data_IF_728635128758
#
_entry.id   IF_728635128758
#
_cell.length_a   1.000
_cell.length_b   1.000
_cell.length_c   1.000
_cell.angle_alpha   90.00
_cell.angle_beta   90.00
_cell.angle_gamma   90.00
#
_symmetry.space_group_name_H-M   'P 1'
#
loop_
_entity.id
_entity.type
_entity.pdbx_description
1 polymer ?
#
# COMPACT_ATOMS: atom_id res chain seq x y z
N UNK A 1 -9.84 -28.38 -38.14
CA UNK A 1 -8.88 -28.14 -38.45
C UNK A 1 -8.21 -29.57 -37.39
N UNK A 2 -7.99 -30.42 -37.78
CA UNK A 2 -7.17 -31.35 -37.10
C UNK A 2 -6.05 -31.10 -36.48
N UNK A 3 -5.59 -31.58 -35.09
CA UNK A 3 -4.22 -31.22 -34.59
C UNK A 3 -2.78 -31.38 -35.31
N UNK A 4 -2.73 -32.52 -36.22
CA UNK A 4 -1.25 -31.99 -36.82
C UNK A 4 -1.69 -31.68 -38.34
N UNK A 5 -3.23 -31.22 -38.85
CA UNK A 5 -2.96 -30.27 -39.28
C UNK A 5 -2.77 -28.71 -39.83
N UNK A 6 -2.75 -28.68 -37.84
CA UNK A 6 -2.67 -27.23 -37.44
C UNK A 6 -0.84 -26.87 -37.25
N UNK A 7 -0.92 -28.04 -36.34
CA UNK A 7 0.83 -27.88 -35.93
C UNK A 7 1.43 -27.86 -37.24
N UNK A 8 1.10 -28.24 -38.46
CA UNK A 8 2.55 -28.34 -39.58
C UNK A 8 1.92 -26.86 -40.31
N UNK A 9 0.94 -26.48 -40.27
CA UNK A 9 0.44 -24.67 -41.03
C UNK A 9 1.20 -23.91 -40.18
N UNK A 10 0.79 -24.04 -38.66
CA UNK A 10 1.58 -23.47 -37.42
C UNK A 10 3.49 -23.40 -38.07
N UNK A 11 3.81 -24.57 -38.20
CA UNK A 11 5.22 -24.99 -37.98
C UNK A 11 6.22 -23.81 -39.69
N UNK A 12 4.90 -24.34 -40.38
CA UNK A 12 5.57 -23.81 -41.87
C UNK A 12 4.93 -22.11 -41.57
N UNK A 13 4.05 -21.05 -41.27
CA UNK A 13 4.42 -20.13 -40.74
C UNK A 13 5.28 -19.62 -39.23
N UNK A 14 6.57 -20.44 -39.16
CA UNK A 14 7.42 -20.33 -38.36
C UNK A 14 6.86 -19.92 -36.98
N UNK A 15 5.81 -20.55 -36.17
CA UNK A 15 5.35 -20.03 -34.94
C UNK A 15 6.11 -20.79 -34.02
N UNK A 16 5.80 -20.46 -32.71
CA UNK A 16 6.64 -21.38 -31.83
C UNK A 16 5.67 -21.94 -30.88
N UNK A 17 5.61 -22.69 -30.10
CA UNK A 17 5.18 -23.26 -29.26
C UNK A 17 5.36 -23.33 -27.87
N UNK A 18 4.12 -22.70 -27.06
CA UNK A 18 4.16 -22.42 -25.59
C UNK A 18 2.93 -22.98 -24.79
N UNK A 19 3.47 -24.30 -24.13
CA UNK A 19 2.58 -24.63 -23.54
C UNK A 19 2.15 -23.95 -21.93
N UNK A 20 2.07 -23.17 -21.97
CA UNK A 20 1.35 -22.88 -20.49
C UNK A 20 0.62 -23.82 -19.88
N UNK A 21 0.67 -24.19 -18.28
CA UNK A 21 -0.20 -24.67 -17.32
C UNK A 21 -2.13 -24.75 -17.48
N UNK A 22 -2.37 -25.23 -17.88
CA UNK A 22 -3.66 -25.71 -18.32
C UNK A 22 -3.77 -27.25 -18.90
N UNK A 23 -3.98 -28.46 -18.78
CA UNK A 23 -3.82 -29.63 -19.05
C UNK A 23 -5.30 -29.86 -20.50
N UNK A 24 -5.82 -28.37 -21.16
CA UNK A 24 -6.26 -28.58 -21.79
C UNK A 24 -6.60 -27.39 -22.77
N UNK A 25 -5.68 -25.99 -22.24
CA UNK A 25 -5.53 -25.12 -23.10
C UNK A 25 -3.85 -24.65 -23.14
N UNK A 26 -3.94 -24.78 -24.60
CA UNK A 26 -2.31 -24.37 -25.67
C UNK A 26 -2.09 -23.35 -26.60
N UNK A 27 -1.34 -22.33 -26.30
CA UNK A 27 -0.83 -21.60 -27.18
C UNK A 27 0.24 -21.67 -28.16
N UNK A 28 0.19 -21.30 -29.26
CA UNK A 28 1.48 -20.97 -30.03
C UNK A 28 1.33 -19.34 -30.84
N UNK A 29 2.49 -18.95 -30.12
CA UNK A 29 2.86 -17.67 -30.52
C UNK A 29 4.07 -17.55 -32.03
N UNK A 30 4.20 -16.73 -32.37
CA UNK A 30 5.29 -16.43 -33.55
C UNK A 30 4.87 -15.27 -34.06
N UNK A 31 5.13 -14.77 -35.68
CA UNK A 31 5.25 -13.72 -36.30
C UNK A 31 4.71 -13.94 -37.72
N UNK A 32 3.82 -13.05 -38.22
CA UNK A 32 3.31 -13.00 -39.30
C UNK A 32 4.50 -12.38 -40.45
N UNK A 33 4.31 -12.94 -41.84
CA UNK A 33 5.40 -12.15 -42.83
C UNK A 33 5.64 -10.62 -42.62
N UNK A 34 4.47 -10.29 -42.39
CA UNK A 34 4.82 -8.93 -42.32
C UNK A 34 4.74 -8.24 -40.66
N UNK A 35 5.80 -8.55 -39.93
CA UNK A 35 6.10 -8.77 -38.84
C UNK A 35 5.06 -8.70 -37.35
N UNK A 36 3.85 -8.35 -37.93
CA UNK A 36 2.87 -8.75 -36.54
C UNK A 36 3.20 -10.26 -35.48
N UNK A 37 2.91 -9.88 -34.29
CA UNK A 37 2.86 -10.66 -33.14
C UNK A 37 1.53 -11.73 -33.84
N UNK A 38 1.35 -12.63 -33.27
CA UNK A 38 0.00 -13.73 -33.67
C UNK A 38 0.78 -14.62 -32.51
N UNK A 39 -1.14 -14.40 -31.79
CA UNK A 39 -1.29 -16.10 -30.69
C UNK A 39 -2.19 -16.59 -30.75
N UNK A 40 -2.26 -17.69 -31.06
CA UNK A 40 -3.86 -18.82 -30.75
C UNK A 40 -3.81 -19.30 -29.93
N UNK A 41 -4.81 -19.21 -29.36
CA UNK A 41 -4.93 -20.25 -28.35
C UNK A 41 -5.99 -21.71 -28.42
N UNK A 42 -5.32 -22.28 -28.16
CA UNK A 42 -6.90 -23.84 -28.49
C UNK A 42 -7.44 -24.17 -27.19
N UNK A 43 -8.11 -24.61 -27.31
CA UNK A 43 -8.89 -25.44 -26.10
C UNK A 43 -9.59 -26.93 -26.43
N UNK A 44 -9.10 -28.15 -25.41
CA UNK A 44 -9.37 -29.14 -26.34
C UNK A 44 -9.39 -29.36 -27.86
N UNK A 45 -8.23 -29.15 -28.43
CA UNK A 45 -8.06 -29.03 -29.78
C UNK A 45 -9.09 -28.01 -30.56
N UNK A 46 -9.65 -27.02 -30.07
CA UNK A 46 -10.51 -26.10 -31.12
C UNK A 46 -9.94 -24.67 -30.80
N UNK A 47 -9.42 -24.31 -31.82
CA UNK A 47 -9.14 -22.59 -31.84
C UNK A 47 -10.22 -21.71 -30.88
N UNK A 48 -10.09 -21.44 -29.96
CA UNK A 48 -11.37 -20.38 -29.39
C UNK A 48 -10.54 -18.99 -29.75
N UNK A 49 -9.07 -18.42 -29.64
CA UNK A 49 -9.10 -17.12 -29.83
C UNK A 49 -7.93 -17.11 -30.85
N UNK A 50 -7.93 -15.45 -31.53
CA UNK A 50 -6.56 -15.73 -32.35
C UNK A 50 -6.34 -14.18 -31.98
N UNK A 51 -4.84 -13.84 -31.53
CA UNK A 51 -4.63 -12.30 -31.29
C UNK A 51 -3.30 -11.82 -32.61
N UNK A 52 -4.46 -10.89 -32.95
CA UNK A 52 -2.95 -10.15 -33.84
C UNK A 52 -2.47 -9.05 -33.27
N UNK A 53 -0.88 -9.19 -33.10
CA UNK A 53 -0.48 -8.04 -31.94
C UNK A 53 0.84 -7.38 -32.57
N UNK A 54 0.58 -6.07 -32.57
CA UNK A 54 1.56 -4.87 -33.24
C UNK A 54 3.30 -5.97 -33.30
N UNK A 55 3.98 -5.24 -33.45
CA UNK A 55 5.30 -5.47 -33.66
C UNK A 55 5.92 -5.64 -32.14
N UNK A 56 6.76 -6.71 -32.02
CA UNK A 56 7.53 -6.42 -31.14
C UNK A 56 6.26 -6.09 -29.75
N UNK A 57 5.22 -6.77 -29.89
CA UNK A 57 4.34 -6.51 -28.35
C UNK A 57 4.86 -7.86 -27.38
N UNK A 58 5.42 -8.58 -27.34
CA UNK A 58 5.97 -9.67 -26.50
C UNK A 58 6.80 -8.37 -25.58
N UNK A 59 8.09 -8.69 -26.40
CA UNK A 59 9.21 -7.70 -26.10
C UNK A 59 8.70 -6.16 -24.88
N UNK A 60 7.31 -5.53 -25.73
CA UNK A 60 6.59 -4.36 -24.67
C UNK A 60 6.10 -4.82 -23.84
N UNK A 61 5.76 -5.86 -23.86
CA UNK A 61 5.08 -6.27 -22.47
C UNK A 61 6.00 -7.03 -21.47
N UNK A 62 6.91 -7.72 -21.62
CA UNK A 62 7.87 -7.45 -21.17
C UNK A 62 8.21 -6.74 -20.06
N UNK A 63 9.13 -5.71 -20.96
CA UNK A 63 9.40 -4.43 -20.73
C UNK A 63 8.30 -3.56 -19.78
N UNK A 64 7.03 -3.74 -19.97
CA UNK A 64 6.18 -3.37 -19.04
C UNK A 64 6.49 -3.98 -17.76
N UNK A 65 6.06 -5.03 -17.53
CA UNK A 65 6.09 -5.81 -16.20
C UNK A 65 6.85 -5.66 -15.53
N UNK A 66 8.53 -5.64 -16.12
CA UNK A 66 9.76 -5.77 -15.39
C UNK A 66 9.42 -3.82 -15.31
N UNK A 67 8.95 -2.87 -15.48
CA UNK A 67 8.81 -1.59 -15.22
C UNK A 67 8.14 -1.82 -13.75
N UNK A 68 6.68 -2.35 -13.87
CA UNK A 68 5.65 -2.75 -13.20
C UNK A 68 6.06 -2.88 -12.11
N UNK A 69 6.75 -4.23 -12.20
CA UNK A 69 7.31 -4.85 -10.67
C UNK A 69 8.53 -3.90 -10.33
N UNK A 70 9.40 -3.58 -10.87
CA UNK A 70 10.72 -2.12 -10.16
C UNK A 70 9.94 -1.70 -9.22
N UNK A 71 8.64 -1.02 -10.17
CA UNK A 71 7.95 -0.12 -8.99
C UNK A 71 7.00 -0.37 -8.02
N UNK A 72 6.62 -1.40 -7.95
CA UNK A 72 5.88 -1.96 -6.71
C UNK A 72 6.76 -2.45 -6.65
N UNK A 73 7.96 -2.68 -5.95
CA UNK A 73 9.09 -2.80 -5.01
C UNK A 73 9.43 -1.87 -4.58
N UNK A 74 9.38 -0.42 -5.40
CA UNK A 74 10.09 0.40 -4.87
C UNK A 74 9.20 1.11 -3.96
N UNK A 75 7.58 0.93 -4.41
CA UNK A 75 6.68 1.66 -4.08
C UNK A 75 6.12 0.60 -2.32
N UNK A 76 6.56 -0.82 -2.33
CA UNK A 76 6.71 -1.06 -1.70
C UNK A 76 7.52 -0.85 -0.46
N UNK A 77 8.63 -0.59 -0.80
CA UNK A 77 9.96 -0.60 0.09
C UNK A 77 9.46 1.47 0.58
N UNK A 78 9.09 2.14 -0.40
CA UNK A 78 8.90 3.32 -0.12
C UNK A 78 7.63 2.95 1.25
N UNK A 79 6.50 2.12 1.43
CA UNK A 79 5.60 1.88 2.26
C UNK A 79 6.17 1.12 3.48
N UNK A 80 6.85 0.67 3.55
CA UNK A 80 7.60 -0.41 5.06
C UNK A 80 8.45 0.52 5.44
N UNK A 81 9.42 1.63 4.79
CA UNK A 81 10.00 2.89 5.19
C UNK A 81 9.26 3.84 6.22
N UNK A 82 7.86 4.03 5.55
CA UNK A 82 6.68 5.22 6.01
C UNK A 82 6.02 4.67 6.88
N UNK A 83 6.13 3.06 6.93
CA UNK A 83 5.25 2.81 7.98
C UNK A 83 6.44 2.08 9.18
N UNK A 84 7.87 2.42 9.50
CA UNK A 84 8.83 2.30 10.09
C UNK A 84 8.07 2.86 11.66
N UNK A 85 7.80 3.54 11.46
CA UNK A 85 7.29 4.42 13.08
C UNK A 85 6.49 3.16 13.98
N UNK A 86 5.79 2.89 13.44
CA UNK A 86 4.52 1.98 13.97
C UNK A 86 5.10 0.43 14.67
N UNK A 87 6.39 0.32 14.66
CA UNK A 87 7.29 -0.47 15.32
C UNK A 87 7.89 0.04 16.49
N UNK A 88 8.05 1.41 16.53
CA UNK A 88 8.39 2.02 18.07
C UNK A 88 7.05 2.26 18.66
N UNK A 89 7.53 1.73 20.55
CA UNK A 89 6.27 1.86 21.30
C UNK A 89 6.38 2.27 22.25
N UNK A 90 8.05 2.20 22.80
CA UNK A 90 8.77 3.20 23.75
C UNK A 90 9.23 4.06 24.15
N UNK A 91 9.35 4.69 23.00
CA UNK A 91 9.98 6.23 22.91
C UNK A 91 9.34 6.99 21.59
N UNK A 92 8.40 7.99 22.16
CA UNK A 92 7.08 8.43 21.79
C UNK A 92 8.08 9.60 20.69
N UNK A 93 8.89 10.19 21.33
CA UNK A 93 10.03 11.39 20.43
C UNK A 93 10.67 10.47 18.99
N UNK A 94 11.35 9.34 19.00
CA UNK A 94 11.41 9.09 18.08
C UNK A 94 10.73 8.23 17.23
N UNK A 95 9.56 7.79 17.45
CA UNK A 95 8.36 7.23 16.87
C UNK A 95 8.20 8.17 15.91
N UNK A 96 7.92 9.95 16.57
CA UNK A 96 7.56 11.24 15.68
C UNK A 96 8.78 11.48 14.77
N UNK A 97 9.97 11.22 14.79
CA UNK A 97 11.16 11.74 13.95
C UNK A 97 11.58 10.67 12.81
N UNK A 98 11.19 9.12 13.15
CA UNK A 98 11.35 8.08 12.42
C UNK A 98 10.24 8.59 11.35
N UNK A 99 8.65 8.89 11.54
CA UNK A 99 7.92 8.73 10.76
C UNK A 99 8.14 10.43 10.04
N UNK A 100 8.79 11.44 10.36
CA UNK A 100 9.37 12.79 9.69
C UNK A 100 10.39 12.43 8.74
N UNK A 101 11.27 11.56 9.05
CA UNK A 101 12.08 10.84 7.81
C UNK A 101 11.68 10.56 6.71
N UNK A 102 10.40 9.83 6.59
CA UNK A 102 9.52 8.55 5.66
C UNK A 102 8.36 9.43 5.39
N UNK A 103 8.05 10.11 5.92
CA UNK A 103 6.70 10.88 5.64
C UNK A 103 6.75 11.36 3.92
N UNK A 104 5.93 10.47 3.12
CA UNK A 104 6.12 11.37 1.94
C UNK A 104 4.53 10.64 1.17
N UNK A 105 3.85 11.66 1.69
CA UNK A 105 2.28 11.19 1.16
C UNK A 105 2.10 11.56 -0.25
N UNK A 106 2.92 12.37 -1.12
CA UNK A 106 3.06 12.84 -2.38
C UNK A 106 4.11 12.77 -2.56
N UNK A 107 4.58 13.06 -4.39
CA UNK A 107 5.62 13.20 -4.90
C UNK A 107 6.42 14.52 -5.09
N UNK A 108 6.31 15.53 -4.45
CA UNK A 108 6.71 16.50 -4.57
C UNK A 108 6.91 17.43 -3.00
N UNK A 109 6.69 16.76 -1.87
CA UNK A 109 7.23 16.79 -0.78
C UNK A 109 8.85 16.74 -0.44
N UNK A 110 9.51 17.52 0.30
CA UNK A 110 10.74 17.53 0.42
C UNK A 110 11.04 17.04 2.21
N UNK A 111 11.67 15.59 2.02
CA UNK A 111 11.57 15.15 3.35
C UNK A 111 12.30 16.07 4.88
N UNK A 112 12.80 17.00 4.19
CA UNK A 112 13.18 18.18 5.63
C UNK A 112 12.15 18.86 5.91
N UNK A 113 11.02 18.52 5.25
CA UNK A 113 9.97 19.29 5.52
C UNK A 113 9.29 19.20 6.77
N UNK A 114 9.22 17.53 6.78
CA UNK A 114 8.00 16.50 7.74
C UNK A 114 9.36 16.28 9.35
N UNK A 115 10.51 16.73 9.08
CA UNK A 115 11.66 17.06 9.83
C UNK A 115 11.52 18.20 10.79
N UNK A 116 11.26 19.32 10.27
CA UNK A 116 11.21 20.66 10.28
C UNK A 116 9.25 20.64 11.67
N UNK A 117 8.55 20.38 11.06
CA UNK A 117 6.99 20.28 11.31
C UNK A 117 7.75 19.36 12.73
N UNK A 118 8.43 18.62 12.97
CA UNK A 118 8.38 17.51 14.27
C UNK A 118 9.00 18.03 15.18
N UNK A 119 10.41 18.99 14.70
CA UNK A 119 10.98 19.46 15.64
C UNK A 119 10.70 20.96 15.86
N UNK A 120 9.64 21.33 15.51
CA UNK A 120 8.43 22.36 15.96
C UNK A 120 7.67 22.27 16.90
N UNK A 121 6.74 20.85 16.62
CA UNK A 121 5.92 20.12 17.31
C UNK A 121 6.60 19.90 18.91
N UNK A 122 7.39 19.69 18.91
CA UNK A 122 8.23 18.93 19.86
C UNK A 122 8.49 20.15 20.71
N UNK A 123 8.62 21.04 20.72
CA UNK A 123 8.52 22.78 21.35
C UNK A 123 7.62 23.55 21.47
N UNK A 124 6.73 23.05 20.31
CA UNK A 124 5.19 23.90 20.76
C UNK A 124 4.65 23.92 21.88
N UNK A 125 3.74 24.60 22.32
CA UNK A 125 3.41 24.45 23.89
C UNK A 125 2.06 23.74 23.80
N UNK A 126 1.13 23.62 24.64
CA UNK A 126 -0.20 22.62 24.29
C UNK A 126 -1.29 23.45 23.54
N UNK A 127 -1.63 24.67 23.97
CA UNK A 127 -2.32 25.57 22.60
C UNK A 127 -2.00 25.29 20.74
N UNK A 128 -0.35 25.85 20.63
CA UNK A 128 -0.13 25.64 19.90
C UNK A 128 -0.02 23.80 19.28
N UNK A 129 -0.15 22.86 20.16
CA UNK A 129 -0.25 21.51 19.42
C UNK A 129 -1.92 21.44 19.03
N UNK A 130 -2.86 21.89 20.01
CA UNK A 130 -4.03 21.56 20.00
C UNK A 130 -4.74 21.96 18.32
N UNK A 131 -3.60 23.61 17.77
CA UNK A 131 -4.10 23.81 16.49
C UNK A 131 -3.59 23.53 15.26
N UNK A 132 -2.03 22.59 15.69
CA UNK A 132 -1.81 21.51 14.85
C UNK A 132 -2.73 20.62 14.70
N UNK A 133 -3.49 19.88 15.56
CA UNK A 133 -4.26 18.53 15.72
C UNK A 133 -5.64 19.28 15.08
N UNK A 134 -6.19 20.09 14.63
CA UNK A 134 -7.14 20.70 14.24
C UNK A 134 -7.17 21.06 12.93
N UNK A 135 -5.59 21.26 12.26
CA UNK A 135 -5.35 21.33 10.72
C UNK A 135 -4.68 20.33 10.11
N UNK A 136 -4.58 19.09 11.14
CA UNK A 136 -3.54 18.10 10.78
C UNK A 136 -4.41 17.29 8.99
N UNK A 137 -3.75 17.08 8.38
CA UNK A 137 -4.09 16.39 7.26
C UNK A 137 -4.13 14.91 7.54
N UNK A 138 -4.77 13.92 7.74
CA UNK A 138 -4.96 12.92 8.15
C UNK A 138 -4.14 11.72 7.62
N UNK A 139 -4.00 12.03 5.73
CA UNK A 139 -3.43 11.55 4.83
C UNK A 139 -1.72 11.70 5.20
N UNK A 140 -1.63 12.16 5.99
CA UNK A 140 0.28 12.12 6.38
C UNK A 140 0.62 11.71 7.48
N UNK A 141 -0.25 11.23 7.69
CA UNK A 141 -0.54 9.57 9.24
C UNK A 141 -0.92 9.92 10.18
N UNK A 142 -0.65 9.24 11.31
CA UNK A 142 -1.09 9.12 12.83
C UNK A 142 -0.21 9.36 13.62
N UNK A 143 0.92 8.95 13.75
CA UNK A 143 2.06 9.18 14.57
C UNK A 143 2.60 11.19 15.45
N UNK A 144 1.82 11.85 14.45
CA UNK A 144 2.08 13.22 15.16
C UNK A 144 0.82 13.09 16.00
N UNK A 145 -0.64 12.66 15.87
CA UNK A 145 -1.39 13.03 16.51
C UNK A 145 -1.23 12.01 17.90
N UNK A 146 -0.89 10.63 17.60
CA UNK A 146 -0.60 9.92 19.13
C UNK A 146 0.39 10.55 19.79
N UNK A 147 1.84 11.17 18.95
CA UNK A 147 2.84 11.72 20.20
C UNK A 147 2.04 13.12 20.64
N UNK A 148 1.25 13.76 19.94
CA UNK A 148 0.57 14.87 21.01
C UNK A 148 -0.38 14.36 21.77
N UNK A 149 -1.23 13.45 21.46
CA UNK A 149 -2.03 12.62 23.00
C UNK A 149 -1.24 11.91 24.04
N UNK A 150 -0.13 11.72 23.90
CA UNK A 150 0.57 10.96 24.49
C UNK A 150 1.38 11.80 25.40
N UNK A 151 1.39 13.63 25.12
CA UNK A 151 2.02 14.46 26.23
C UNK A 151 1.60 14.50 27.52
N UNK A 152 2.19 14.88 28.34
CA UNK A 152 1.32 14.87 30.27
C UNK A 152 0.67 15.91 30.03
N UNK A 153 1.31 16.98 29.57
CA UNK A 153 0.73 18.19 29.15
C UNK A 153 -0.55 18.16 27.81
N UNK A 154 -0.99 17.57 27.89
CA UNK A 154 -2.08 16.97 26.63
C UNK A 154 -3.08 17.64 27.18
N UNK A 155 -4.12 18.95 26.84
CA UNK A 155 -5.46 18.78 27.00
C UNK A 155 -6.26 18.09 26.27
N UNK A 156 -7.69 17.94 27.39
CA UNK A 156 -8.95 17.44 27.39
C UNK A 156 -9.42 17.56 25.65
N UNK A 157 -9.20 18.91 25.16
CA UNK A 157 -9.79 19.33 24.47
C UNK A 157 -9.34 18.62 22.82
N UNK A 158 -7.76 18.97 23.23
CA UNK A 158 -6.61 17.90 22.02
C UNK A 158 -6.96 16.42 21.99
N UNK A 159 -7.28 15.75 22.81
CA UNK A 159 -7.64 14.80 23.41
C UNK A 159 -8.55 13.86 22.69
N UNK A 160 -10.00 14.64 23.23
CA UNK A 160 -11.47 14.28 22.33
C UNK A 160 -10.94 14.69 20.87
N UNK A 161 -10.26 15.71 20.62
CA UNK A 161 -11.07 15.84 18.78
C UNK A 161 -9.95 14.66 18.25
N UNK A 162 -8.84 14.00 18.61
CA UNK A 162 -7.94 13.55 18.19
C UNK A 162 -8.87 11.90 18.33
N UNK A 163 -9.15 11.99 19.47
CA UNK A 163 -10.24 10.63 19.46
C UNK A 163 -11.28 10.67 18.85
N UNK A 164 -12.45 11.96 18.39
CA UNK A 164 -13.79 11.48 17.85
C UNK A 164 -13.35 11.96 15.84
N UNK A 165 -11.94 12.24 15.56
CA UNK A 165 -11.07 12.73 14.29
C UNK A 165 -11.23 11.05 14.08
N UNK A 166 -10.71 10.27 14.89
CA UNK A 166 -10.50 8.78 14.35
C UNK A 166 -11.55 8.11 14.49
N UNK A 167 -12.34 8.63 14.08
CA UNK A 167 -14.09 7.80 13.94
C UNK A 167 -14.13 6.48 14.52
N UNK A 168 -14.14 6.97 16.45
CA UNK A 168 -14.30 5.52 17.52
C UNK A 168 -15.18 4.23 17.04
N UNK A 169 -16.52 5.27 16.74
CA UNK A 169 -17.49 3.98 16.28
C UNK A 169 -17.22 2.91 15.62
N UNK A 170 -16.34 3.12 14.91
CA UNK A 170 -15.94 2.11 13.84
C UNK A 170 -14.80 0.94 14.10
N UNK A 171 -14.51 1.07 15.55
CA UNK A 171 -13.42 0.24 16.18
C UNK A 171 -14.29 0.51 17.80
N UNK A 172 -15.20 0.81 18.70
CA UNK A 172 -15.61 0.46 19.61
C UNK A 172 -16.16 -0.82 19.36
N UNK A 173 -16.92 -1.41 18.37
CA UNK A 173 -17.91 -2.38 18.24
C UNK A 173 -17.08 -3.55 18.96
N UNK A 174 -15.40 -3.70 18.26
CA UNK A 174 -14.14 -4.88 19.17
C UNK A 174 -14.13 -4.60 20.59
N UNK A 175 -14.83 -3.76 21.56
CA UNK A 175 -14.80 -3.57 22.86
C UNK A 175 -13.33 -3.59 23.32
N UNK A 176 -12.42 -3.71 22.76
CA UNK A 176 -10.85 -3.78 23.41
C UNK A 176 -10.13 -5.05 22.99
N UNK A 177 -11.08 -5.52 22.07
CA UNK A 177 -10.47 -7.02 21.86
C UNK A 177 -9.44 -7.00 20.29
N UNK A 178 -8.12 -6.39 20.75
CA UNK A 178 -7.08 -5.98 19.51
C UNK A 178 -7.25 -6.99 18.25
N UNK A 179 -7.42 -8.27 18.51
CA UNK A 179 -6.96 -9.81 18.07
C UNK A 179 -8.28 -9.85 17.01
N UNK A 180 -9.28 -9.70 17.39
CA UNK A 180 -10.57 -9.41 16.14
C UNK A 180 -10.29 -8.13 15.40
N UNK A 181 -10.06 -6.83 15.61
CA UNK A 181 -9.47 -5.81 14.46
C UNK A 181 -8.32 -6.30 13.50
N UNK A 182 -7.50 -7.37 14.21
CA UNK A 182 -5.81 -7.53 13.29
C UNK A 182 -6.76 -8.81 11.97
N UNK A 183 -8.15 -9.01 12.55
CA UNK A 183 -8.37 -10.43 11.99
C UNK A 183 -9.29 -9.80 10.41
N UNK A 184 -10.23 -8.61 10.65
CA UNK A 184 -11.05 -8.00 9.99
C UNK A 184 -10.70 -6.79 9.57
N UNK A 185 -9.76 -6.40 9.84
CA UNK A 185 -8.99 -4.98 9.29
C UNK A 185 -7.21 -4.84 9.49
N UNK A 186 -7.01 -4.06 8.27
CA UNK A 186 -5.10 -4.12 8.31
C UNK A 186 -4.56 -2.78 9.33
N UNK A 187 -5.75 -1.90 9.80
CA UNK A 187 -5.15 -0.70 10.73
C UNK A 187 -5.42 -0.88 12.18
N UNK A 188 -4.71 -1.42 12.94
CA UNK A 188 -4.27 -1.55 14.21
C UNK A 188 -4.00 -0.43 14.72
N UNK A 189 -3.77 0.55 14.15
CA UNK A 189 -2.74 2.12 14.85
C UNK A 189 -4.00 3.11 14.96
N UNK A 190 -4.90 3.63 14.01
CA UNK A 190 -6.49 3.92 14.50
C UNK A 190 -6.59 3.36 16.00
N UNK A 191 -6.87 1.86 15.82
CA UNK A 191 -7.54 1.59 16.76
C UNK A 191 -6.52 1.18 18.17
N UNK A 192 -5.35 1.43 18.24
CA UNK A 192 -4.56 1.85 19.36
C UNK A 192 -4.58 3.04 19.91
N UNK A 193 -4.40 4.14 18.93
CA UNK A 193 -4.86 5.27 19.18
C UNK A 193 -5.82 5.26 20.29
N UNK A 194 -7.17 4.58 19.40
CA UNK A 194 -8.45 5.14 20.18
C UNK A 194 -8.48 4.39 21.33
N UNK A 195 -7.63 3.31 21.58
CA UNK A 195 -7.83 2.63 23.26
C UNK A 195 -7.02 3.25 23.99
N UNK A 196 -5.51 3.61 23.35
CA UNK A 196 -4.77 4.83 24.44
C UNK A 196 -5.65 5.68 25.19
N UNK A 197 -6.25 6.22 24.62
CA UNK A 197 -6.98 7.38 25.21
C UNK A 197 -8.06 6.63 26.53
N UNK A 198 -8.60 5.07 26.16
CA UNK A 198 -9.14 4.70 27.33
C UNK A 198 -8.11 4.14 28.52
N UNK A 199 -6.72 4.24 28.20
CA UNK A 199 -6.01 3.56 29.23
C UNK A 199 -5.71 4.46 30.63
N UNK A 200 -5.38 5.77 29.61
CA UNK A 200 -4.85 7.12 30.51
C UNK A 200 -5.86 7.71 31.48
N UNK A 201 -7.33 7.85 31.24
CA UNK A 201 -8.20 7.61 32.18
C UNK A 201 -8.10 6.70 33.87
N UNK A 202 -7.40 5.51 33.52
CA UNK A 202 -7.38 4.75 34.23
C UNK A 202 -6.47 4.85 35.38
N UNK A 203 -5.54 5.43 35.02
CA UNK A 203 -4.25 6.03 35.59
C UNK A 203 -4.17 7.17 36.59
N UNK A 204 -4.99 7.78 36.13
CA UNK A 204 -5.26 9.03 36.69
C UNK A 204 -6.03 9.38 37.46
N UNK A 205 -6.65 8.65 37.87
CA UNK A 205 -7.89 7.48 38.95
C UNK A 205 -7.24 7.16 40.24
N UNK A 206 -6.03 6.91 40.26
CA UNK A 206 -5.38 6.44 41.56
C UNK A 206 -4.10 7.65 41.99
#
# INVERSE_FOLDING_TARGET
MRRAEAEKEISDLGLRVMEITHPHVRYFIGKTADGFEIMLMFRKDVLEQLSLLQQNHTEIMEARRKFWAERAEMEKQQREAADAWKRITDDDDTMLLTWARHCKPWSDYEPSEFMRYADWLRRADPDQRHLAALSWNWDYGLAPLLWMSRREDCDLATALYIFFGSNPQRYLQYEGNRSLVAEERADLMTYDLIMDHQRSDRTRRL
#
